data_IF_503444168210
#
_entry.id   IF_503444168210
#
_cell.length_a   1.000
_cell.length_b   1.000
_cell.length_c   1.000
_cell.angle_alpha   90.00
_cell.angle_beta   90.00
_cell.angle_gamma   90.00
#
_symmetry.space_group_name_H-M   'P 1'
#
loop_
_entity.id
_entity.type
_entity.pdbx_description
1 polymer ?
#
# COMPACT_ATOMS: atom_id res chain seq x y z
N UNK A 1 20.05 4.39 -4.57
CA UNK A 1 19.91 5.96 -3.76
C UNK A 1 20.08 6.39 -2.57
N UNK A 2 20.66 6.61 -2.48
CA UNK A 2 20.87 7.28 -0.84
C UNK A 2 19.44 8.10 -0.25
N UNK A 3 19.06 7.73 1.00
CA UNK A 3 17.83 8.42 1.60
C UNK A 3 17.55 10.05 1.14
N UNK A 4 18.35 10.86 1.45
CA UNK A 4 18.80 12.23 1.24
C UNK A 4 18.19 12.71 -0.23
N UNK A 5 18.99 11.88 -0.80
CA UNK A 5 18.72 11.89 -2.45
C UNK A 5 17.49 11.80 -2.67
N UNK A 6 16.81 10.88 -2.50
CA UNK A 6 15.07 10.48 -2.37
C UNK A 6 14.55 12.03 -2.27
N UNK A 7 14.42 12.01 -0.88
CA UNK A 7 14.04 13.28 -0.01
C UNK A 7 14.12 14.51 -1.11
N UNK A 8 15.38 14.71 -1.21
CA UNK A 8 15.39 15.99 -2.26
C UNK A 8 14.80 16.31 -3.30
N UNK A 9 14.38 14.99 -3.74
CA UNK A 9 13.87 14.91 -5.37
C UNK A 9 12.24 14.79 -5.36
N UNK A 10 11.96 14.31 -3.89
CA UNK A 10 10.29 14.73 -3.85
C UNK A 10 10.50 16.44 -3.79
N UNK A 11 11.54 16.79 -2.54
CA UNK A 11 10.88 17.78 -2.60
C UNK A 11 10.70 18.83 -3.71
N UNK A 12 11.62 18.89 -4.48
CA UNK A 12 12.29 19.29 -6.01
C UNK A 12 10.85 19.25 -6.47
N UNK A 13 10.17 18.50 -6.57
CA UNK A 13 8.91 17.79 -7.48
C UNK A 13 7.70 18.05 -6.74
N UNK A 14 7.66 18.64 -5.79
CA UNK A 14 6.58 19.24 -4.85
C UNK A 14 5.61 19.91 -5.71
N UNK A 15 4.18 19.38 -5.31
CA UNK A 15 2.83 20.31 -6.20
C UNK A 15 1.66 20.77 -4.79
N UNK A 16 2.04 21.99 -4.27
CA UNK A 16 1.01 21.88 -3.28
C UNK A 16 -0.17 22.41 -4.02
N UNK A 17 -0.60 22.17 -5.42
CA UNK A 17 -2.13 22.88 -5.96
C UNK A 17 -2.76 21.14 -5.53
N UNK A 18 -2.12 19.77 -6.32
CA UNK A 18 -1.67 18.53 -6.26
C UNK A 18 -2.38 18.42 -4.75
N UNK A 19 -1.76 18.43 -3.46
CA UNK A 19 -2.32 18.40 -2.30
C UNK A 19 -3.33 18.68 -1.74
N UNK A 20 -3.79 19.57 -2.18
CA UNK A 20 -5.12 20.01 -2.12
C UNK A 20 -6.32 19.43 -2.38
N UNK A 21 -6.01 19.05 -3.93
CA UNK A 21 -6.63 18.36 -4.37
C UNK A 21 -6.73 16.93 -4.10
N UNK A 22 -5.68 16.26 -3.41
CA UNK A 22 -5.45 14.70 -2.77
C UNK A 22 -6.11 14.32 -1.43
N UNK A 23 -6.30 16.16 -1.26
CA UNK A 23 -7.47 15.95 0.74
C UNK A 23 -8.64 16.28 0.25
N UNK A 24 -9.00 16.63 -0.89
CA UNK A 24 -10.80 16.23 -1.33
C UNK A 24 -11.11 14.78 -1.58
N UNK A 25 -10.17 13.81 -1.45
CA UNK A 25 -10.62 12.50 -1.84
C UNK A 25 -9.79 11.44 -0.51
N UNK A 26 -9.66 12.31 0.85
CA UNK A 26 -9.90 11.31 1.88
C UNK A 26 -7.82 11.22 1.84
N UNK A 27 -6.57 11.69 1.07
CA UNK A 27 -5.73 11.90 1.74
C UNK A 27 -5.33 12.35 2.66
N UNK A 28 -4.32 12.18 3.44
CA UNK A 28 -3.73 12.51 4.80
C UNK A 28 -2.94 13.96 3.71
N UNK A 29 -3.39 15.57 3.98
CA UNK A 29 -2.56 16.54 3.06
C UNK A 29 -1.25 16.74 4.13
N UNK A 30 -0.94 15.82 5.79
CA UNK A 30 0.00 16.16 6.45
C UNK A 30 1.55 15.23 5.62
N UNK A 31 2.33 15.86 5.70
CA UNK A 31 3.59 15.33 5.34
C UNK A 31 3.20 14.98 3.73
N UNK A 32 2.45 15.81 3.29
CA UNK A 32 2.18 15.24 1.54
C UNK A 32 3.06 16.84 0.88
N UNK A 33 3.80 15.52 -0.06
CA UNK A 33 4.14 16.85 -1.43
C UNK A 33 3.35 16.63 -2.46
N UNK A 34 2.61 16.24 -2.97
CA UNK A 34 1.70 15.97 -4.01
C UNK A 34 2.42 15.65 -5.26
N UNK A 35 3.39 14.75 -5.17
CA UNK A 35 4.39 14.20 -6.11
C UNK A 35 3.80 13.08 -6.97
N UNK A 36 3.28 13.25 -8.21
CA UNK A 36 2.49 12.32 -9.58
C UNK A 36 3.37 11.07 -9.13
N UNK A 37 2.40 9.67 -9.16
CA UNK A 37 2.81 8.51 -9.64
C UNK A 37 3.84 8.35 -10.90
N UNK A 38 3.67 9.31 -11.82
CA UNK A 38 4.78 9.13 -12.63
C UNK A 38 6.21 8.85 -12.15
N UNK A 39 6.15 10.35 -11.47
CA UNK A 39 7.59 10.60 -10.76
C UNK A 39 7.82 9.68 -10.03
N UNK A 40 7.12 9.29 -8.45
CA UNK A 40 7.17 8.34 -7.98
C UNK A 40 8.31 6.47 -8.46
N UNK A 41 7.34 6.44 -9.71
CA UNK A 41 7.79 5.21 -10.22
C UNK A 41 9.17 5.19 -11.26
N UNK A 42 9.70 6.34 -11.59
CA UNK A 42 10.92 6.99 -12.22
C UNK A 42 12.20 6.83 -10.91
N UNK A 43 11.63 7.44 -9.63
CA UNK A 43 12.53 7.52 -8.68
C UNK A 43 12.81 6.20 -8.33
N UNK A 44 11.77 4.82 -7.96
CA UNK A 44 11.87 3.75 -7.17
C UNK A 44 12.65 3.15 -8.95
N UNK A 45 12.16 3.33 -9.82
CA UNK A 45 12.67 2.51 -11.19
C UNK A 45 14.72 2.71 -10.85
N UNK A 46 14.99 3.86 -10.64
CA UNK A 46 16.68 4.83 -10.38
C UNK A 46 17.03 3.80 -8.93
N UNK A 47 16.11 3.83 -8.08
CA UNK A 47 16.94 3.52 -6.69
C UNK A 47 16.76 2.05 -6.65
N UNK A 48 16.02 1.12 -7.68
CA UNK A 48 16.18 -0.49 -7.77
C UNK A 48 15.41 -0.79 -6.42
N UNK A 49 15.64 -2.45 -6.09
CA UNK A 49 15.33 -2.44 -4.72
C UNK A 49 16.32 -2.71 -3.77
N UNK A 50 15.95 -2.15 -2.83
CA UNK A 50 16.87 -2.27 -1.15
C UNK A 50 15.74 -1.52 0.32
N UNK A 51 16.00 -2.92 0.71
CA UNK A 51 15.63 -3.08 2.18
C UNK A 51 15.80 -1.72 2.99
N UNK A 52 17.15 -1.78 3.35
CA UNK A 52 17.47 -0.72 4.23
C UNK A 52 16.79 0.57 3.86
N UNK A 53 16.88 0.83 2.31
CA UNK A 53 16.63 2.56 2.38
C UNK A 53 14.94 2.25 1.80
N UNK A 54 14.15 1.40 2.22
CA UNK A 54 12.66 1.08 1.99
C UNK A 54 12.02 1.33 3.70
N UNK A 55 13.49 1.08 5.03
CA UNK A 55 13.00 1.44 5.86
C UNK A 55 13.20 2.58 6.63
N UNK A 56 13.90 3.33 6.29
CA UNK A 56 14.63 4.82 6.14
C UNK A 56 13.53 5.68 5.88
N UNK A 57 12.65 5.74 4.55
CA UNK A 57 11.60 5.94 3.55
C UNK A 57 10.40 5.96 4.43
N UNK A 58 9.90 4.72 4.92
CA UNK A 58 9.06 4.48 5.62
C UNK A 58 9.39 4.94 7.14
N UNK A 59 10.14 4.95 7.91
CA UNK A 59 10.51 6.09 9.20
C UNK A 59 9.81 7.40 8.73
N UNK A 60 10.19 7.89 7.84
CA UNK A 60 9.81 9.62 7.92
C UNK A 60 8.92 9.88 7.87
N UNK A 61 7.79 9.12 7.75
CA UNK A 61 6.37 9.69 7.93
C UNK A 61 5.95 10.43 7.05
N UNK A 62 6.83 10.91 5.45
CA UNK A 62 6.23 11.09 4.48
C UNK A 62 5.24 10.47 3.35
N UNK A 63 4.10 10.81 2.78
CA UNK A 63 3.56 10.15 2.14
C UNK A 63 4.10 9.56 1.03
N UNK A 64 4.87 10.44 0.39
CA UNK A 64 5.11 9.35 -0.98
C UNK A 64 6.39 8.83 -0.84
N UNK A 65 6.99 8.95 0.13
CA UNK A 65 8.21 8.56 0.77
C UNK A 65 7.64 7.14 1.20
N UNK A 66 6.63 6.80 1.95
CA UNK A 66 5.81 5.66 2.52
C UNK A 66 5.37 5.00 0.71
N UNK A 67 4.66 5.55 -0.05
CA UNK A 67 4.89 4.77 -1.28
C UNK A 67 5.82 4.44 -1.90
N UNK A 68 7.09 5.30 -2.12
CA UNK A 68 8.43 4.89 -2.73
C UNK A 68 9.16 3.53 -2.17
N UNK A 69 8.89 3.31 -0.56
CA UNK A 69 8.89 2.17 0.74
C UNK A 69 8.73 1.19 -0.59
N UNK A 70 7.04 0.92 -0.11
CA UNK A 70 6.72 0.22 -0.77
C UNK A 70 7.20 -0.66 -1.94
N UNK A 71 7.35 0.08 -3.11
CA UNK A 71 8.15 -0.03 -4.59
C UNK A 71 9.91 -0.42 -4.52
N UNK A 72 10.74 0.32 -3.22
CA UNK A 72 12.02 -0.48 -3.57
C UNK A 72 12.52 -1.59 -2.96
N UNK A 73 11.31 -1.49 -1.63
CA UNK A 73 11.77 -2.84 -0.74
C UNK A 73 11.99 -4.13 -1.08
N UNK A 74 12.57 -4.90 -0.83
CA UNK A 74 12.75 -6.74 -1.24
C UNK A 74 11.86 -7.57 -0.76
N UNK A 75 11.00 -7.78 -1.43
CA UNK A 75 9.71 -9.04 -0.89
C UNK A 75 10.06 -9.73 0.03
N UNK A 76 11.34 -10.46 -0.66
CA UNK A 76 12.21 -11.62 0.26
C UNK A 76 12.99 -11.15 1.58
N UNK A 77 12.67 -9.64 1.66
CA UNK A 77 13.36 -9.61 2.80
C UNK A 77 12.67 -9.46 3.97
N UNK A 78 11.14 -8.98 2.93
CA UNK A 78 9.65 -8.56 3.86
C UNK A 78 9.48 -9.63 5.18
N UNK A 79 9.69 -9.47 6.57
CA UNK A 79 9.25 -10.00 7.47
C UNK A 79 6.99 -9.92 7.88
N UNK A 80 6.60 -10.82 8.44
CA UNK A 80 5.33 -10.78 8.62
C UNK A 80 5.07 -9.53 10.30
N UNK A 81 6.54 -9.40 10.80
CA UNK A 81 6.64 -8.42 11.94
C UNK A 81 6.44 -6.93 11.05
N UNK A 82 7.48 -6.80 10.18
CA UNK A 82 7.11 -5.75 9.38
C UNK A 82 5.96 -5.46 8.82
N UNK A 83 5.39 -6.30 8.41
CA UNK A 83 3.79 -6.18 7.57
C UNK A 83 3.28 -5.65 8.87
N UNK A 84 2.74 -6.41 9.92
CA UNK A 84 2.27 -5.49 11.13
C UNK A 84 2.66 -4.34 11.64
N UNK A 85 3.52 -3.63 11.93
CA UNK A 85 4.27 -2.36 11.57
C UNK A 85 3.58 -1.65 10.55
N UNK A 86 3.95 -1.96 9.55
CA UNK A 86 3.70 -1.03 8.09
C UNK A 86 1.96 -0.63 8.18
N UNK A 87 0.95 -1.80 8.24
CA UNK A 87 -0.34 -1.81 7.83
C UNK A 87 -0.89 -0.91 9.25
N UNK A 88 -0.26 -0.35 10.41
CA UNK A 88 -0.91 -0.01 11.74
C UNK A 88 -0.65 1.83 11.09
N UNK A 89 0.69 1.85 11.04
CA UNK A 89 0.81 3.13 9.89
C UNK A 89 0.33 3.91 8.94
N UNK A 90 -0.44 2.64 7.88
CA UNK A 90 -1.80 3.23 6.93
C UNK A 90 -2.73 4.61 7.58
N UNK A 91 -2.53 5.57 6.80
CA UNK A 91 -3.30 7.02 7.19
C UNK A 91 -4.50 7.76 6.18
N UNK A 92 -4.02 6.67 5.17
CA UNK A 92 -4.69 7.24 3.62
C UNK A 92 -4.66 5.68 2.66
N UNK A 93 -5.57 5.87 2.28
CA UNK A 93 -6.40 4.69 1.06
C UNK A 93 -5.12 4.43 0.02
N UNK A 94 -4.88 5.29 -0.71
CA UNK A 94 -3.79 5.00 -1.52
C UNK A 94 -2.40 4.84 -0.62
N UNK A 95 -1.48 4.86 -0.06
CA UNK A 95 -0.70 4.18 0.61
C UNK A 95 -1.02 2.77 0.90
N UNK A 96 -2.08 2.94 1.65
CA UNK A 96 -2.72 1.16 2.17
C UNK A 96 -2.59 0.43 0.49
N UNK A 97 -3.17 0.90 -0.41
CA UNK A 97 -3.16 -0.13 -1.96
C UNK A 97 -1.90 -0.01 -2.66
N UNK A 98 -0.92 0.90 -2.68
CA UNK A 98 0.11 1.15 -3.35
C UNK A 98 1.05 0.15 -2.59
N UNK A 99 1.19 -0.13 -1.15
CA UNK A 99 2.00 -0.61 -0.44
C UNK A 99 1.52 -2.36 -0.88
N UNK A 100 0.63 -2.42 -0.53
CA UNK A 100 -0.36 -3.69 -1.30
C UNK A 100 -0.09 -4.17 -2.57
N UNK A 101 0.06 -3.32 -3.39
CA UNK A 101 -0.22 -3.57 -4.97
C UNK A 101 1.54 -3.97 -5.46
N UNK A 102 2.25 -3.02 -4.45
CA UNK A 102 3.53 -3.27 -5.18
C UNK A 102 4.73 -3.95 -4.43
N UNK A 103 4.70 -4.43 -3.11
CA UNK A 103 5.22 -5.34 -1.88
C UNK A 103 4.39 -5.92 -1.24
N UNK A 104 3.54 -5.94 -0.56
CA UNK A 104 3.07 -7.11 0.43
C UNK A 104 2.52 -8.20 -0.61
N UNK A 105 1.66 -8.02 -1.58
CA UNK A 105 1.05 -9.49 -2.62
C UNK A 105 1.77 -9.92 -2.93
N UNK A 106 3.42 -9.78 -2.83
CA UNK A 106 4.31 -10.59 -3.41
C UNK A 106 5.19 -11.52 -1.97
N UNK A 107 4.34 -10.69 -0.96
CA UNK A 107 5.15 -11.38 0.69
C UNK A 107 4.56 -13.05 0.69
N UNK A 108 5.55 -13.93 0.78
CA UNK A 108 4.48 -15.43 1.02
C UNK A 108 3.70 -15.69 1.92
N UNK A 109 3.76 -14.41 3.24
CA UNK A 109 2.47 -14.17 4.18
C UNK A 109 1.44 -13.96 3.48
N UNK A 110 1.35 -13.16 2.48
CA UNK A 110 0.35 -12.03 1.84
C UNK A 110 -1.04 -13.24 2.10
N UNK A 111 -1.36 -13.88 1.74
CA UNK A 111 -2.71 -14.44 2.04
C UNK A 111 -2.93 -15.05 3.54
N UNK A 112 -2.23 -15.00 4.38
CA UNK A 112 -2.47 -15.33 5.52
C UNK A 112 -3.18 -13.93 6.35
N UNK A 113 -2.28 -12.84 5.67
CA UNK A 113 -2.57 -11.04 6.15
C UNK A 113 -4.17 -11.13 6.03
N UNK A 114 -4.27 -11.74 4.84
CA UNK A 114 -5.51 -11.27 4.22
C UNK A 114 -6.53 -11.71 5.73
N UNK A 115 -6.80 -13.40 6.39
CA UNK A 115 -7.31 -13.42 7.07
C UNK A 115 -7.18 -12.53 8.63
N UNK A 116 -6.19 -12.57 9.15
CA UNK A 116 -5.67 -11.69 10.08
C UNK A 116 -6.53 -10.30 10.19
N UNK A 117 -5.84 -9.78 8.98
CA UNK A 117 -6.70 -8.45 8.87
C UNK A 117 -7.84 -8.25 8.57
N UNK A 118 -8.51 -8.87 7.79
CA UNK A 118 -10.15 -9.48 7.76
C UNK A 118 -10.77 -8.97 9.01
N UNK A 119 -10.57 -9.39 10.53
CA UNK A 119 -10.90 -9.66 11.08
C UNK A 119 -10.80 -8.35 11.96
N UNK A 120 -9.62 -7.63 11.99
CA UNK A 120 -9.36 -6.00 12.63
C UNK A 120 -10.65 -4.91 12.48
N UNK A 121 -10.77 -4.49 13.62
CA UNK A 121 -11.37 -3.39 13.60
C UNK A 121 -11.00 -1.98 12.54
N UNK A 122 -9.71 -1.58 12.83
CA UNK A 122 -8.59 -0.82 12.52
C UNK A 122 -9.07 -0.45 10.90
N UNK A 123 -9.51 0.86 10.65
CA UNK A 123 -9.90 0.46 8.86
C UNK A 123 -8.79 0.39 7.83
N UNK A 124 -8.04 0.70 8.11
CA UNK A 124 -6.63 0.59 7.21
C UNK A 124 -6.47 -0.88 6.95
N UNK A 125 -6.22 -1.34 8.33
CA UNK A 125 -6.00 -2.64 8.28
C UNK A 125 -6.73 -3.25 8.06
N UNK A 126 -8.05 -3.46 7.66
CA UNK A 126 -9.36 -4.16 7.51
C UNK A 126 -8.93 -3.85 5.64
N UNK A 127 -9.17 -2.27 5.60
CA UNK A 127 -8.80 -1.70 3.47
C UNK A 127 -7.58 -2.52 3.29
N UNK A 128 -6.26 -3.05 3.81
CA UNK A 128 -5.37 -4.05 3.48
C UNK A 128 -5.50 -5.31 2.70
N UNK A 129 -6.75 -5.89 4.13
CA UNK A 129 -7.07 -7.34 3.31
C UNK A 129 -7.46 -7.53 2.27
N UNK A 130 -8.50 -6.84 1.80
CA UNK A 130 -9.53 -6.53 0.80
C UNK A 130 -8.37 -5.97 -0.58
N UNK A 131 -7.70 -4.99 -0.09
CA UNK A 131 -7.02 -4.69 -1.14
C UNK A 131 -5.67 -6.00 -1.75
N UNK A 132 -5.25 -6.52 -0.55
CA UNK A 132 -4.55 -7.94 -1.01
C UNK A 132 -5.46 -8.60 -1.69
N UNK A 133 -6.52 -8.86 -1.67
CA UNK A 133 -7.51 -10.17 -2.09
C UNK A 133 -7.24 -9.89 -3.65
N UNK A 134 -7.75 -8.40 -4.28
CA UNK A 134 -7.45 -8.15 -5.33
C UNK A 134 -6.47 -8.19 -5.99
N UNK A 135 -5.50 -7.55 -5.40
CA UNK A 135 -3.95 -7.70 -5.99
C UNK A 135 -3.76 -9.79 -5.89
N UNK A 136 -4.02 -10.34 -5.11
CA UNK A 136 -3.04 -11.67 -5.24
C UNK A 136 -4.83 -12.36 -6.73
N UNK A 137 -5.74 -11.94 -6.97
CA UNK A 137 -6.73 -12.26 -7.51
C UNK A 137 -6.32 -11.64 -9.28
N UNK A 138 -5.53 -10.65 -9.18
CA UNK A 138 -5.10 -9.69 -10.13
C UNK A 138 -3.88 -10.70 -11.21
N UNK A 139 -2.71 -10.65 -10.21
CA UNK A 139 -1.27 -10.82 -10.52
C UNK A 139 -1.21 -12.71 -10.20
N UNK A 140 -1.82 -13.36 -9.58
CA UNK A 140 -1.37 -14.65 -9.73
C UNK A 140 -2.46 -15.48 -10.47
N UNK A 141 -1.50 -15.62 -12.44
CA UNK A 141 -2.16 -16.23 -12.58
C UNK A 141 -2.13 -17.40 -13.13
N UNK A 142 -1.39 -18.21 -12.17
CA UNK A 142 -0.54 -19.30 -11.97
C UNK A 142 -1.34 -20.41 -11.01
N UNK A 143 -1.72 -19.88 -10.19
CA UNK A 143 -2.83 -20.32 -9.17
C UNK A 143 -4.93 -21.07 -9.58
N UNK A 144 -4.94 -21.81 -9.41
CA UNK A 144 -6.73 -22.36 -9.78
C UNK A 144 -7.47 -21.53 -9.19
N UNK A 145 -8.78 -21.16 -9.53
CA UNK A 145 -9.68 -20.97 -9.03
C UNK A 145 -10.17 -21.15 -7.50
N UNK A 146 -9.71 -22.80 -7.42
CA UNK A 146 -9.71 -22.77 -5.98
C UNK A 146 -8.86 -22.14 -4.56
N UNK A 147 -7.83 -21.61 -5.37
CA UNK A 147 -6.59 -20.83 -4.40
C UNK A 147 -7.39 -19.56 -4.16
N UNK A 148 -8.30 -18.91 -4.65
CA UNK A 148 -9.31 -17.36 -4.14
C UNK A 148 -10.40 -17.83 -3.68
N UNK A 149 -11.08 -19.12 -3.86
CA UNK A 149 -12.39 -19.71 -3.36
C UNK A 149 -12.14 -19.36 -1.63
N UNK A 150 -11.22 -19.46 -1.29
CA UNK A 150 -11.13 -19.50 0.10
C UNK A 150 -10.92 -17.97 0.60
N UNK A 151 -11.24 -17.40 -0.11
CA UNK A 151 -11.35 -15.60 0.44
C UNK A 151 -12.76 -15.30 0.20
N UNK A 152 -13.63 -16.00 -0.43
CA UNK A 152 -15.25 -15.70 -0.63
C UNK A 152 -16.00 -15.48 0.46
N UNK A 153 -15.34 -16.48 1.83
CA UNK A 153 -16.05 -15.63 3.11
C UNK A 153 -15.59 -14.71 3.83
N UNK A 154 -14.75 -14.29 3.64
CA UNK A 154 -13.86 -13.23 3.83
C UNK A 154 -14.74 -11.83 3.19
N UNK A 155 -14.72 -12.17 2.12
CA UNK A 155 -15.45 -10.91 0.88
C UNK A 155 -17.09 -11.12 1.02
N UNK A 156 -17.65 -12.15 1.49
CA UNK A 156 -19.22 -12.06 1.84
C UNK A 156 -19.45 -11.37 2.80
N UNK A 157 -18.41 -11.29 4.41
CA UNK A 157 -18.47 -11.14 5.56
C UNK A 157 -18.34 -9.51 5.42
N UNK A 158 -17.36 -9.09 4.81
CA UNK A 158 -16.73 -7.69 4.03
C UNK A 158 -18.24 -7.04 3.13
N UNK A 159 -18.37 -7.50 2.58
CA UNK A 159 -19.53 -6.84 1.76
C UNK A 159 -21.25 -6.15 2.81
N UNK A 160 -20.71 -6.90 3.86
CA UNK A 160 -21.91 -6.38 4.73
C UNK A 160 -21.49 -5.26 6.60
N UNK A 161 -20.18 -5.07 6.56
CA UNK A 161 -19.37 -4.35 6.95
C UNK A 161 -19.71 -3.19 6.74
N UNK A 162 -19.89 -2.07 8.20
CA UNK A 162 -20.18 -0.91 8.39
C UNK A 162 -19.20 -0.11 7.75
N UNK A 163 -17.74 -0.18 7.74
CA UNK A 163 -17.17 0.29 7.51
C UNK A 163 -16.82 0.57 6.09
N UNK A 164 -16.58 1.53 5.06
CA UNK A 164 -16.75 1.86 4.10
C UNK A 164 -15.77 1.59 3.40
N UNK A 165 -14.84 1.53 3.58
CA UNK A 165 -13.59 1.03 2.85
C UNK A 165 -13.57 -0.51 2.26
N UNK A 166 -14.71 -1.04 3.57
CA UNK A 166 -14.65 -2.71 2.25
C UNK A 166 -15.47 -2.67 1.18
N UNK A 167 -16.22 -1.59 1.15
CA UNK A 167 -16.70 -1.31 -0.19
C UNK A 167 -15.63 -0.33 -1.27
N UNK A 168 -15.13 -1.62 -1.85
CA UNK A 168 -13.88 -1.28 -2.65
C UNK A 168 -15.14 -0.48 -3.73
N UNK A 169 -15.06 0.67 -4.36
CA UNK A 169 -16.04 1.53 -5.06
C UNK A 169 -15.85 0.34 -6.38
N UNK A 170 -17.03 0.13 -7.51
CA UNK A 170 -16.77 -0.62 -8.56
C UNK A 170 -17.03 0.43 -9.49
N UNK A 171 -16.89 1.65 -9.18
CA UNK A 171 -16.56 2.96 -10.03
C UNK A 171 -15.36 3.45 -10.36
N UNK A 172 -14.42 3.01 -9.88
CA UNK A 172 -13.11 3.43 -10.31
C UNK A 172 -12.53 2.40 -11.41
N UNK A 173 -13.35 1.67 -12.73
CA UNK A 173 -12.71 1.32 -13.79
C UNK A 173 -12.94 2.06 -14.85
#
# INVERSE_FOLDING_TARGET
>A
MEYEDVIRRLEALADPEAVKGMARFGINPENTFGVSMPNLRNIAKESGKDHGLAQELWASGIHEARILAGMVDDPKAVTGEQMELWVKDFDSWDVCDQVCMNLFDKVPLAGQKVFEWAERDEEFVKRAAFALIACLAWYDKTSGDEEFTRFLPVIVKGATDAVSYTHLRAHET
#
